data_IF_107892077286
#
_entry.id   IF_107892077286
#
_cell.length_a   1.000
_cell.length_b   1.000
_cell.length_c   1.000
_cell.angle_alpha   90.00
_cell.angle_beta   90.00
_cell.angle_gamma   90.00
#
_symmetry.space_group_name_H-M   'P 1'
#
loop_
_entity.id
_entity.type
_entity.pdbx_description
1 polymer ?
#
# COMPACT_ATOMS: atom_id res chain seq x y z
N UNK A 1 -1.98 -9.59 -6.44
CA UNK A 1 -1.17 -10.16 -5.61
C UNK A 1 0.24 -8.85 -5.75
N UNK A 2 0.76 -8.30 -6.64
CA UNK A 2 2.39 -7.60 -6.66
C UNK A 2 1.67 -6.62 -5.87
N UNK A 3 0.93 -6.01 -5.49
CA UNK A 3 0.98 -4.02 -4.59
C UNK A 3 1.30 -4.75 -2.64
N UNK A 4 0.24 -5.73 -2.50
CA UNK A 4 0.56 -6.30 -1.13
C UNK A 4 2.53 -6.65 -1.01
N UNK A 5 2.72 -7.40 -1.95
CA UNK A 5 3.65 -7.58 -1.76
C UNK A 5 5.11 -6.63 -1.89
N UNK A 6 4.77 -5.80 -2.43
CA UNK A 6 5.18 -4.66 -2.68
C UNK A 6 5.29 -3.83 -1.78
N UNK A 7 4.10 -3.39 -0.93
CA UNK A 7 3.97 -2.54 0.31
C UNK A 7 4.39 -3.37 1.68
N UNK A 8 4.67 -4.95 1.57
CA UNK A 8 5.30 -5.11 3.09
C UNK A 8 6.76 -5.22 2.63
N UNK A 9 7.44 -5.08 1.30
CA UNK A 9 9.03 -5.16 1.21
C UNK A 9 9.24 -3.44 1.63
N UNK A 10 8.56 -2.80 0.93
CA UNK A 10 9.22 -1.09 1.46
C UNK A 10 8.64 -0.49 2.44
N UNK A 11 7.54 -0.70 3.54
CA UNK A 11 7.51 -0.87 4.84
C UNK A 11 8.89 -1.79 5.53
N UNK A 12 9.41 -3.35 4.99
CA UNK A 12 10.98 -3.90 5.23
C UNK A 12 11.65 -2.84 5.65
N UNK A 13 11.90 -1.92 4.50
CA UNK A 13 12.96 -1.35 4.00
C UNK A 13 13.22 -0.17 4.83
N UNK A 14 12.39 0.31 4.76
CA UNK A 14 12.07 1.61 5.70
C UNK A 14 12.34 1.27 7.36
N UNK A 15 11.57 0.29 7.96
CA UNK A 15 11.56 -0.34 8.82
C UNK A 15 12.89 -0.38 9.72
N UNK A 16 14.01 -0.84 8.58
CA UNK A 16 14.98 -1.34 8.52
C UNK A 16 16.08 -0.41 8.34
N UNK A 17 16.10 0.89 8.28
CA UNK A 17 16.43 2.07 7.90
C UNK A 17 17.04 1.74 6.62
N UNK A 18 17.37 0.97 5.57
CA UNK A 18 17.46 1.31 4.57
C UNK A 18 17.13 2.16 3.50
N UNK A 19 16.28 2.37 3.94
CA UNK A 19 16.17 4.04 3.57
C UNK A 19 15.38 5.00 4.77
N UNK A 20 15.97 5.91 4.98
CA UNK A 20 15.59 7.36 6.08
C UNK A 20 13.78 7.47 5.69
N UNK A 21 13.91 7.83 4.69
CA UNK A 21 12.31 8.42 4.14
C UNK A 21 11.80 8.00 3.17
N UNK A 22 10.05 8.13 2.96
CA UNK A 22 9.47 7.97 1.73
C UNK A 22 10.20 8.39 0.63
N UNK A 23 10.66 9.50 0.35
CA UNK A 23 10.81 10.65 -0.22
C UNK A 23 11.98 10.01 -1.38
N UNK A 24 13.13 9.52 -0.01
CA UNK A 24 14.53 8.72 -0.47
C UNK A 24 13.69 7.31 -1.66
N UNK A 25 12.90 6.18 -1.02
CA UNK A 25 12.55 5.11 -1.75
C UNK A 25 11.96 5.76 -3.09
N UNK A 26 11.16 6.61 -2.67
CA UNK A 26 10.53 7.02 -3.92
C UNK A 26 11.02 7.31 -5.22
N UNK A 27 12.41 7.63 -4.46
CA UNK A 27 13.04 9.02 -5.88
C UNK A 27 14.08 7.08 -6.30
N UNK A 28 14.22 6.66 -5.60
CA UNK A 28 15.11 5.41 -6.06
C UNK A 28 14.12 4.33 -6.97
N UNK A 29 12.84 3.77 -6.36
CA UNK A 29 11.76 3.36 -7.23
C UNK A 29 10.89 4.14 -8.38
N UNK A 30 11.22 5.43 -8.78
CA UNK A 30 11.10 6.11 -9.83
C UNK A 30 9.49 6.49 -10.03
N UNK A 31 8.80 6.75 -8.56
CA UNK A 31 7.73 6.51 -8.52
C UNK A 31 7.48 7.88 -7.65
N UNK A 32 6.02 8.45 -7.85
CA UNK A 32 5.75 9.75 -6.24
C UNK A 32 5.34 8.90 -5.72
N UNK A 33 6.29 9.84 -4.60
CA UNK A 33 6.02 9.88 -3.20
C UNK A 33 4.67 9.47 -2.68
N UNK A 34 3.78 10.30 -3.30
CA UNK A 34 1.87 10.06 -2.92
C UNK A 34 1.55 8.69 -3.33
N UNK A 35 2.04 8.26 -4.25
CA UNK A 35 1.88 6.61 -4.80
C UNK A 35 2.36 5.43 -3.60
N UNK A 36 3.56 5.72 -3.77
CA UNK A 36 4.41 4.75 -2.77
C UNK A 36 3.67 5.00 -1.13
N UNK A 37 3.11 6.53 -0.42
CA UNK A 37 2.48 6.10 0.46
C UNK A 37 1.66 5.52 0.64
N UNK A 38 0.12 5.68 -0.94
CA UNK A 38 -0.87 5.29 -1.08
C UNK A 38 -0.93 3.55 -0.69
N UNK A 39 0.25 2.62 -1.23
CA UNK A 39 0.83 1.34 -1.19
C UNK A 39 1.20 1.08 0.13
N UNK A 40 1.67 1.53 0.70
CA UNK A 40 2.48 1.43 2.26
C UNK A 40 1.36 1.28 3.25
N UNK A 41 0.19 2.17 3.03
CA UNK A 41 -1.43 1.80 3.41
C UNK A 41 -1.88 0.34 3.68
N UNK A 42 -1.92 -0.21 2.72
CA UNK A 42 -1.75 -1.89 2.28
C UNK A 42 -1.20 -2.68 3.73
N UNK A 43 -0.44 -2.10 4.38
CA UNK A 43 0.19 -2.61 5.32
C UNK A 43 -0.42 -2.70 6.42
N UNK A 44 -1.22 -1.59 6.48
CA UNK A 44 -2.59 -1.23 7.78
C UNK A 44 -3.80 -1.98 7.60
N UNK A 45 -3.89 -2.70 6.81
CA UNK A 45 -5.50 -3.62 6.06
C UNK A 45 -5.26 -4.39 7.65
N UNK A 46 -6.59 -5.20 8.08
CA UNK A 46 -6.72 -6.02 9.19
C UNK A 46 -6.58 -7.03 8.22
N UNK A 47 -6.18 -8.28 8.96
CA UNK A 47 -5.42 -9.51 8.38
C UNK A 47 -6.68 -10.17 7.79
N UNK A 48 -7.33 -9.94 8.14
CA UNK A 48 -8.89 -10.52 7.66
C UNK A 48 -9.10 -10.14 6.21
N UNK A 49 -9.05 -8.76 6.23
CA UNK A 49 -8.53 -8.11 4.54
C UNK A 49 -7.55 -8.64 3.89
N UNK A 50 -6.54 -8.49 4.31
CA UNK A 50 -5.88 -8.79 3.21
C UNK A 50 -5.97 -10.46 3.18
N UNK A 51 -6.30 -11.36 3.94
CA UNK A 51 -6.30 -12.72 3.43
C UNK A 51 -7.64 -13.09 2.14
N UNK A 52 -8.71 -12.05 2.51
CA UNK A 52 -9.88 -11.88 1.47
C UNK A 52 -9.50 -11.46 0.27
N UNK A 53 -8.09 -11.02 -0.05
CA UNK A 53 -7.17 -10.17 -1.23
C UNK A 53 -6.87 -11.17 -1.82
N UNK A 54 -6.17 -12.05 -0.56
CA UNK A 54 -5.41 -12.99 -1.29
C UNK A 54 -6.25 -14.54 -1.81
N UNK A 55 -7.08 -14.44 -1.06
CA UNK A 55 -7.89 -15.73 -1.44
C UNK A 55 -9.31 -15.19 -2.79
N UNK A 56 -9.27 -13.79 -3.17
CA UNK A 56 -9.58 -13.27 -4.16
C UNK A 56 -11.50 -13.05 -3.67
N UNK A 57 -11.45 -13.00 -2.26
CA UNK A 57 -12.77 -13.66 -1.63
C UNK A 57 -13.72 -12.14 -1.35
N UNK A 58 -12.68 -11.13 -2.41
CA UNK A 58 -13.27 -9.39 -1.87
C UNK A 58 -14.60 -9.49 -2.94
N UNK A 59 -15.50 -8.63 -2.37
CA UNK A 59 -16.67 -8.19 -2.34
C UNK A 59 -16.67 -7.35 -3.64
N UNK A 60 -17.72 -6.62 -4.66
CA UNK A 60 -17.15 -6.12 -5.94
C UNK A 60 -16.78 -4.90 -5.13
N UNK A 61 -17.11 -3.93 -4.30
CA UNK A 61 -16.76 -3.00 -4.03
C UNK A 61 -14.95 -3.21 -3.08
N UNK A 62 -14.34 -4.46 -2.96
CA UNK A 62 -13.24 -4.12 -2.20
C UNK A 62 -12.25 -4.46 -3.24
N UNK A 63 -12.32 -3.85 -4.74
CA UNK A 63 -10.99 -4.17 -5.72
C UNK A 63 -9.65 -3.54 -5.12
N UNK A 64 -8.41 -4.25 -5.36
CA UNK A 64 -7.34 -3.03 -5.07
C UNK A 64 -7.03 -2.63 -5.64
N UNK A 65 -7.80 -2.11 -6.61
CA UNK A 65 -7.51 -0.41 -7.37
C UNK A 65 -8.28 0.77 -6.81
N UNK A 66 -9.67 0.55 -6.08
CA UNK A 66 -10.29 1.12 -5.62
C UNK A 66 -9.60 1.59 -4.08
N UNK A 67 -8.98 0.36 -3.38
CA UNK A 67 -8.09 0.65 -2.18
C UNK A 67 -7.04 1.71 -2.46
N UNK A 68 -6.20 1.64 -4.26
CA UNK A 68 -5.46 2.36 -3.68
C UNK A 68 -6.08 4.10 -4.06
N UNK A 69 -7.29 4.05 -4.57
CA UNK A 69 -7.67 5.31 -4.45
C UNK A 69 -7.43 6.44 -3.96
N UNK A 70 -7.41 8.03 -4.18
CA UNK A 70 -7.51 8.95 -2.57
C UNK A 70 -8.85 8.54 -2.12
N UNK A 71 -9.29 8.88 -1.02
CA UNK A 71 -9.83 9.09 0.15
C UNK A 71 -10.98 9.84 -0.04
N UNK A 72 -12.39 9.76 -0.35
CA UNK A 72 -13.63 10.87 -0.55
C UNK A 72 -12.94 11.89 0.49
N UNK A 73 -12.92 13.44 -0.31
CA UNK A 73 -13.03 14.80 0.44
C UNK A 73 -13.68 15.00 1.64
N UNK A 74 -14.76 14.44 1.40
CA UNK A 74 -16.02 13.83 2.47
C UNK A 74 -15.86 13.21 3.74
N UNK A 75 -14.82 12.84 4.15
CA UNK A 75 -14.34 12.59 5.44
C UNK A 75 -12.76 12.79 5.87
N UNK A 76 -12.92 14.24 5.07
CA UNK A 76 -11.96 14.99 6.13
C UNK A 76 -12.57 16.29 6.83
#
# INVERSE_FOLDING_TARGET
MKALARAFRWKRMLDTGEFATIGELAKREGIAPSYLTRVLRLTLLAPEIVEAILHGKQGPEAKLARLLEPFPVEWG
#
